data_IF_253596642897
#
_entry.id   IF_253596642897
#
_cell.length_a   1.000
_cell.length_b   1.000
_cell.length_c   1.000
_cell.angle_alpha   90.00
_cell.angle_beta   90.00
_cell.angle_gamma   90.00
#
_symmetry.space_group_name_H-M   'P 1'
#
loop_
_entity.id
_entity.type
_entity.pdbx_description
1 polymer ?
#
# COMPACT_ATOMS: atom_id res chain seq x y z
N UNK A 1 -18.26 -0.45 13.07
CA UNK A 1 -17.92 0.42 14.06
C UNK A 1 -16.71 1.36 14.03
N UNK A 2 -16.75 2.66 14.10
CA UNK A 2 -15.85 3.49 13.94
C UNK A 2 -14.36 3.21 15.00
N UNK A 3 -14.71 2.72 15.56
CA UNK A 3 -13.99 2.65 17.15
C UNK A 3 -12.45 2.12 16.59
N UNK A 4 -12.63 1.16 15.85
CA UNK A 4 -11.48 0.09 15.26
C UNK A 4 -10.44 0.81 14.34
N UNK A 5 -10.84 1.88 13.28
CA UNK A 5 -10.64 2.24 12.32
C UNK A 5 -10.55 1.73 11.11
N UNK A 6 -9.65 1.57 10.38
CA UNK A 6 -9.25 1.50 9.07
C UNK A 6 -10.30 1.41 7.84
N UNK A 7 -10.62 0.84 6.79
CA UNK A 7 -11.38 0.82 5.68
C UNK A 7 -12.13 -0.52 5.41
N UNK A 8 -13.41 0.15 4.66
CA UNK A 8 -14.54 -0.95 4.66
C UNK A 8 -14.75 -1.00 2.98
N UNK A 9 -15.31 -1.82 2.40
CA UNK A 9 -15.78 -1.62 1.00
C UNK A 9 -16.52 -0.34 0.88
N UNK A 10 -17.64 -0.87 1.40
CA UNK A 10 -18.51 0.63 1.77
C UNK A 10 -19.10 1.05 2.96
N UNK A 11 -19.80 2.37 2.96
CA UNK A 11 -20.42 2.75 4.32
C UNK A 11 -21.12 2.02 5.01
N UNK A 12 -21.25 1.55 6.52
CA UNK A 12 -21.74 0.63 7.28
C UNK A 12 -21.21 -0.78 6.98
N UNK A 13 -20.18 -1.63 6.60
CA UNK A 13 -19.44 -2.65 6.70
C UNK A 13 -18.09 -2.26 7.35
N UNK A 14 -18.07 -3.78 7.60
CA UNK A 14 -16.70 -3.57 8.55
C UNK A 14 -15.87 -3.26 8.20
N UNK A 15 -15.05 -2.99 8.52
CA UNK A 15 -13.37 -2.45 8.07
C UNK A 15 -12.84 -4.14 8.05
N UNK A 16 -12.05 -4.25 7.02
CA UNK A 16 -11.25 -5.55 7.06
C UNK A 16 -9.60 -5.06 6.17
N UNK A 17 -8.46 -5.92 6.50
CA UNK A 17 -7.37 -5.84 6.12
C UNK A 17 -7.04 -5.38 4.65
N UNK A 18 -7.88 -6.30 3.83
CA UNK A 18 -8.14 -6.02 2.41
C UNK A 18 -8.13 -4.32 1.93
N UNK A 19 -9.24 -4.34 2.09
CA UNK A 19 -9.90 -2.71 1.83
C UNK A 19 -8.78 -1.92 2.55
N UNK A 20 -8.62 -2.34 4.15
CA UNK A 20 -7.81 -0.98 4.62
C UNK A 20 -6.24 -0.88 3.86
N UNK A 21 -5.55 -2.54 2.97
CA UNK A 21 -4.10 -2.09 2.64
C UNK A 21 -4.69 -0.87 1.29
N UNK A 22 -6.24 -1.39 0.59
CA UNK A 22 -5.77 -0.71 -0.80
C UNK A 22 -6.75 0.33 -0.92
N UNK A 23 -7.33 1.07 0.74
CA UNK A 23 -7.18 2.24 0.69
C UNK A 23 -6.54 3.15 0.92
N UNK A 24 -5.45 2.77 1.79
CA UNK A 24 -3.83 3.47 2.22
C UNK A 24 -3.17 3.42 0.62
N UNK A 25 -3.22 2.75 0.00
CA UNK A 25 -2.68 2.57 -1.33
C UNK A 25 -3.10 3.78 -2.68
N UNK A 26 -4.55 3.51 -2.23
CA UNK A 26 -5.23 4.95 -2.78
C UNK A 26 -4.84 5.78 -2.38
N UNK A 27 -5.03 6.36 -0.90
CA UNK A 27 -4.62 7.49 -0.41
C UNK A 27 -3.12 8.31 -0.56
N UNK A 28 -2.30 7.11 -1.07
CA UNK A 28 -0.47 8.04 -1.40
C UNK A 28 -0.66 7.83 -2.55
N UNK A 29 -1.30 7.17 -3.44
CA UNK A 29 -1.33 7.49 -4.95
C UNK A 29 -2.11 8.84 -5.04
N UNK A 30 -3.39 9.01 -4.93
CA UNK A 30 -3.78 10.37 -4.67
C UNK A 30 -3.33 11.65 -4.06
N UNK A 31 -2.11 11.94 -3.44
CA UNK A 31 -1.43 12.26 -2.54
C UNK A 31 -1.90 13.07 -1.20
N UNK A 32 -3.05 12.44 -1.23
CA UNK A 32 -3.75 12.57 0.51
C UNK A 32 -3.76 12.72 1.32
N UNK A 33 -2.43 11.62 1.56
CA UNK A 33 -1.81 11.51 2.94
C UNK A 33 -0.56 11.25 3.05
N UNK A 34 0.26 12.44 2.93
CA UNK A 34 1.78 12.86 2.95
C UNK A 34 2.76 12.21 3.67
N UNK A 35 2.30 11.94 4.82
CA UNK A 35 2.69 11.04 6.13
C UNK A 35 3.05 9.29 5.09
N UNK A 36 2.42 9.15 4.14
CA UNK A 36 2.48 7.66 3.79
C UNK A 36 3.93 7.31 3.01
N UNK A 37 4.24 6.58 3.30
CA UNK A 37 5.83 6.39 2.52
C UNK A 37 5.43 6.16 1.02
N UNK A 38 5.77 6.09 -0.32
CA UNK A 38 5.75 5.63 -1.44
C UNK A 38 5.28 4.21 -1.60
N UNK A 39 4.31 3.80 -2.65
CA UNK A 39 3.69 2.74 -2.48
C UNK A 39 3.91 2.00 -4.20
N UNK A 40 4.90 1.06 -4.35
CA UNK A 40 5.19 0.31 -5.31
C UNK A 40 3.92 -0.27 -6.19
N UNK A 41 2.82 0.23 -6.68
CA UNK A 41 1.71 -0.23 -7.26
C UNK A 41 1.77 -1.19 -8.03
N UNK A 42 3.04 -1.97 -8.69
CA UNK A 42 3.09 -3.31 -9.16
C UNK A 42 3.28 -4.14 -8.07
N UNK A 43 3.72 -4.29 -7.26
CA UNK A 43 3.52 -5.32 -5.71
C UNK A 43 2.67 -4.76 -4.68
N UNK A 44 1.73 -3.71 -5.04
CA UNK A 44 1.29 -3.01 -3.72
C UNK A 44 2.23 -3.05 -2.52
N UNK A 45 3.36 -2.72 -2.52
CA UNK A 45 4.42 -2.63 -1.15
C UNK A 45 5.23 -1.74 -1.38
N UNK A 46 5.24 -0.70 0.30
CA UNK A 46 6.16 0.11 0.40
C UNK A 46 7.99 0.44 -0.74
N UNK A 47 7.70 0.99 -1.29
CA UNK A 47 9.21 1.48 -2.45
C UNK A 47 9.98 0.74 -1.83
N UNK A 48 10.56 1.46 -0.11
CA UNK A 48 11.28 1.00 0.68
C UNK A 48 11.69 -0.72 0.89
N UNK A 49 10.43 -1.74 0.63
CA UNK A 49 10.84 -2.85 0.89
C UNK A 49 11.40 -3.80 -0.28
N UNK A 50 10.55 -2.68 -1.59
CA UNK A 50 10.66 -3.40 -2.83
C UNK A 50 12.57 -3.04 -2.96
N UNK A 51 13.32 -1.81 -2.49
CA UNK A 51 14.70 -1.85 -2.27
C UNK A 51 15.25 -2.58 -1.75
N UNK A 52 14.72 -3.05 -0.36
CA UNK A 52 15.36 -3.85 0.51
C UNK A 52 15.57 -5.58 -0.20
N UNK A 53 14.00 -5.89 -0.85
CA UNK A 53 14.05 -7.15 -1.59
C UNK A 53 15.44 -7.06 -2.68
N UNK A 54 15.03 -5.94 -3.51
CA UNK A 54 16.50 -5.96 -4.76
C UNK A 54 17.75 -6.45 -4.03
N UNK A 55 18.11 -5.56 -3.20
CA UNK A 55 19.54 -6.16 -2.60
C UNK A 55 19.76 -7.55 -2.45
N UNK A 56 18.46 -8.41 -1.65
CA UNK A 56 18.80 -9.49 -1.57
C UNK A 56 18.57 -10.52 -3.00
N UNK A 57 18.00 -10.04 -4.01
CA UNK A 57 17.24 -10.80 -5.05
C UNK A 57 17.77 -9.88 -6.17
N UNK A 58 18.67 -9.57 -7.15
CA UNK A 58 18.52 -9.22 -7.88
C UNK A 58 17.93 -8.76 -9.19
N UNK A 59 16.82 -10.48 -9.44
CA UNK A 59 16.34 -10.31 -10.42
C UNK A 59 15.34 -9.47 -10.66
N UNK A 60 14.47 -9.05 -9.33
CA UNK A 60 13.55 -7.93 -9.08
C UNK A 60 13.53 -7.02 -9.52
N UNK A 61 15.38 -6.65 -9.44
CA UNK A 61 15.36 -5.16 -9.66
C UNK A 61 15.89 -5.02 -11.07
N UNK A 62 15.40 -5.86 -11.97
CA UNK A 62 15.49 -5.56 -13.58
C UNK A 62 14.42 -5.39 -14.29
N UNK A 63 12.89 -5.01 -13.78
CA UNK A 63 11.77 -4.75 -13.97
C UNK A 63 11.20 -3.61 -13.83
N UNK A 64 11.96 -2.11 -13.54
CA UNK A 64 11.91 -1.13 -13.86
C UNK A 64 12.61 -0.82 -14.49
N UNK A 65 11.35 -0.71 -16.06
CA UNK A 65 12.17 0.09 -17.38
C UNK A 65 11.26 1.26 -17.39
#
# INVERSE_FOLDING_TARGET
>A
DTELGGFADRPGDMADPFHTLFGLAGLQMLDAAPELGRIDHIYCMPTRVMQEIADVVPVIASFDE
#
